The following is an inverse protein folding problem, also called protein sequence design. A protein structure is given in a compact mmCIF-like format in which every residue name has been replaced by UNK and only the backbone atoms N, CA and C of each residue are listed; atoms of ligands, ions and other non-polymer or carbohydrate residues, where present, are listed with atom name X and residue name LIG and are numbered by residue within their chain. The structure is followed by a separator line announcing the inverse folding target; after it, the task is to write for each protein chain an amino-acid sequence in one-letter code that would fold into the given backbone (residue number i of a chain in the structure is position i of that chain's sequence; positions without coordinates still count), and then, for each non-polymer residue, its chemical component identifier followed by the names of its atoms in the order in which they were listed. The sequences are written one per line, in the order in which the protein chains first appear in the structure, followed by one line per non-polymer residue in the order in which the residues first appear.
data_IF_832259201869
#
_entry.id   IF_832259201869
#
_cell.length_a   1.000
_cell.length_b   1.000
_cell.length_c   1.000
_cell.angle_alpha   90.00
_cell.angle_beta   90.00
_cell.angle_gamma   90.00
#
_symmetry.space_group_name_H-M   'P 1'
#
loop_
_entity.id
_entity.type
_entity.pdbx_description
1 polymer ?
#
# COMPACT_ATOMS: atom_id res chain seq x y z
N UNK A 1 -14.30 -19.09 -3.78
CA UNK A 1 -13.34 -19.02 -4.44
C UNK A 1 -12.97 -17.33 -4.77
N UNK A 2 -12.19 -16.86 -4.10
CA UNK A 2 -11.90 -15.47 -4.43
C UNK A 2 -10.58 -15.52 -6.29
N UNK A 3 -11.05 -14.45 -6.86
CA UNK A 3 -10.41 -14.39 -8.24
C UNK A 3 -9.23 -13.01 -8.24
N UNK A 4 -8.29 -12.95 -8.19
CA UNK A 4 -7.15 -11.72 -8.12
C UNK A 4 -7.20 -11.28 -9.88
N UNK A 5 -7.39 -10.23 -9.99
CA UNK A 5 -6.95 -9.52 -11.42
C UNK A 5 -6.60 -7.81 -11.41
N UNK A 6 -6.20 -7.70 -12.20
CA UNK A 6 -6.00 -6.24 -12.54
C UNK A 6 -7.47 -5.25 -12.10
N UNK A 7 -7.40 -3.90 -12.05
CA UNK A 7 -8.86 -3.33 -11.53
C UNK A 7 -9.01 -2.68 -12.14
N UNK A 8 -10.13 -2.48 -13.15
CA UNK A 8 -10.51 -1.83 -14.05
C UNK A 8 -11.53 -0.58 -13.94
N UNK A 9 -11.26 0.44 -14.88
CA UNK A 9 -12.43 1.61 -14.70
C UNK A 9 -13.80 1.54 -14.32
N UNK A 10 -14.34 0.19 -14.92
CA UNK A 10 -15.58 0.15 -14.43
C UNK A 10 -15.56 -0.36 -12.81
N UNK A 11 -14.74 -1.20 -12.08
CA UNK A 11 -14.62 -1.41 -11.14
C UNK A 11 -15.21 -0.26 -9.63
N UNK A 12 -15.16 0.98 -10.30
CA UNK A 12 -15.47 2.10 -9.27
C UNK A 12 -16.67 2.01 -9.09
N UNK A 13 -18.05 1.53 -10.00
CA UNK A 13 -19.00 1.08 -10.03
C UNK A 13 -19.44 0.00 -8.70
N UNK A 14 -18.25 -0.89 -8.69
CA UNK A 14 -18.79 -2.13 -7.74
C UNK A 14 -18.12 -2.58 -6.75
N UNK A 15 -17.30 -1.86 -6.22
CA UNK A 15 -16.76 -1.09 -4.73
C UNK A 15 -17.33 -1.01 -3.94
N UNK A 16 -19.00 -0.90 -3.79
CA UNK A 16 -19.37 0.04 -2.26
C UNK A 16 -19.39 -0.64 -1.16
N UNK A 17 -19.30 -2.01 -2.03
CA UNK A 17 -19.05 -2.94 -0.30
C UNK A 17 -18.25 -2.52 0.43
N UNK A 18 -16.66 -2.54 -0.33
CA UNK A 18 -15.54 -2.03 -0.16
C UNK A 18 -15.44 -1.00 0.69
N UNK A 19 -16.09 -0.05 0.14
CA UNK A 19 -15.90 1.66 0.77
C UNK A 19 -17.05 1.74 2.01
N UNK A 20 -17.77 0.99 2.29
CA UNK A 20 -18.41 0.78 3.09
C UNK A 20 -18.08 0.92 5.18
N UNK A 21 -16.58 0.33 4.41
CA UNK A 21 -15.61 0.25 6.13
C UNK A 21 -15.13 1.45 6.47
N UNK A 22 -15.61 1.94 7.34
CA UNK A 22 -14.85 3.06 8.51
C UNK A 22 -13.61 3.29 7.75
N UNK A 23 -12.73 2.44 7.78
CA UNK A 23 -11.53 2.68 7.52
C UNK A 23 -10.81 3.31 6.16
N UNK A 24 -11.68 2.49 5.33
CA UNK A 24 -11.55 3.10 3.28
C UNK A 24 -11.95 4.43 3.63
N UNK A 25 -10.51 5.08 2.85
CA UNK A 25 -10.84 6.37 2.19
C UNK A 25 -11.34 5.96 0.96
N UNK A 26 -12.56 6.55 0.61
CA UNK A 26 -13.28 6.76 -0.76
C UNK A 26 -12.78 8.19 -1.24
N UNK A 27 -12.20 8.09 -2.80
CA UNK A 27 -11.85 8.81 -3.68
C UNK A 27 -12.54 9.55 -4.76
N UNK A 28 -12.38 10.79 -5.51
CA UNK A 28 -13.33 10.60 -6.13
C UNK A 28 -13.21 10.16 -7.62
N UNK A 29 -13.81 10.03 -8.76
CA UNK A 29 -13.81 8.66 -9.72
C UNK A 29 -12.40 9.12 -10.46
N UNK A 30 -12.05 10.51 -10.80
CA UNK A 30 -10.84 10.89 -11.26
C UNK A 30 -9.44 10.74 -10.63
N UNK A 31 -9.59 10.57 -9.00
CA UNK A 31 -8.09 9.82 -8.28
C UNK A 31 -8.14 8.69 -9.00
N UNK A 32 -9.23 7.43 -8.94
CA UNK A 32 -8.69 6.30 -9.41
C UNK A 32 -8.69 5.73 -10.64
N UNK A 33 -8.80 6.99 -11.57
CA UNK A 33 -8.61 7.02 -13.13
C UNK A 33 -7.07 7.58 -13.35
N UNK A 34 -6.75 8.20 -12.72
CA UNK A 34 -5.08 8.99 -12.72
C UNK A 34 -4.27 7.81 -12.35
N UNK A 35 -4.75 6.86 -11.32
CA UNK A 35 -3.60 5.78 -10.77
C UNK A 35 -3.60 4.91 -11.85
N UNK A 36 -4.77 4.27 -12.40
CA UNK A 36 -5.07 3.43 -13.69
C UNK A 36 -4.16 4.13 -14.87
N UNK A 37 -4.07 5.15 -15.24
CA UNK A 37 -3.37 6.03 -16.08
C UNK A 37 -2.19 5.70 -16.27
N UNK A 38 -1.27 5.76 -14.94
CA UNK A 38 0.26 6.06 -14.47
C UNK A 38 0.82 5.02 -14.09
N UNK A 39 -0.29 3.94 -13.25
CA UNK A 39 0.36 2.81 -13.05
C UNK A 39 -0.62 1.50 -12.90
N UNK A 40 -1.17 1.34 -14.25
CA UNK A 40 -2.06 0.40 -13.92
C UNK A 40 -2.02 -1.45 -13.25
N UNK A 41 -0.62 -1.57 -13.45
CA UNK A 41 0.52 -3.16 -12.82
C UNK A 41 0.69 -2.88 -11.48
N UNK A 42 0.16 -1.82 -11.02
CA UNK A 42 -0.24 -1.46 -9.27
C UNK A 42 -1.53 -1.74 -8.96
N UNK A 43 -2.19 -1.88 -9.82
CA UNK A 43 -4.00 -1.52 -9.53
C UNK A 43 -4.47 -3.01 -9.03
N UNK A 44 -4.95 -3.77 -8.14
CA UNK A 44 -5.54 -4.69 -8.22
C UNK A 44 -6.74 -4.57 -7.68
N UNK A 45 -7.65 -5.94 -7.85
CA UNK A 45 -9.27 -6.20 -7.63
C UNK A 45 -9.12 -7.99 -7.15
N UNK A 46 -9.75 -7.94 -6.06
CA UNK A 46 -10.56 -9.34 -5.77
C UNK A 46 -11.78 -9.64 -6.19
N UNK A 47 -12.43 -10.42 -6.51
CA UNK A 47 -13.93 -10.66 -6.76
C UNK A 47 -14.31 -12.15 -6.12
N UNK A 48 -15.29 -12.56 -6.13
CA UNK A 48 -15.90 -13.87 -5.53
C UNK A 48 -15.98 -14.50 -7.49
N UNK A 49 -15.86 -15.73 -7.36
CA UNK A 49 -16.29 -16.57 -8.15
C UNK A 49 -17.51 -16.44 -9.54
N UNK A 50 -18.54 -15.74 -8.26
CA UNK A 50 -19.79 -15.88 -9.20
C UNK A 50 -20.13 -14.50 -8.72
N UNK A 51 -19.20 -13.47 -8.00
CA UNK A 51 -20.22 -12.27 -7.94
C UNK A 51 -19.38 -11.41 -8.39
N UNK A 52 -20.24 -10.53 -8.76
CA UNK A 52 -20.23 -9.13 -9.66
C UNK A 52 -19.11 -7.89 -9.42
N UNK A 53 -19.71 -7.76 -7.79
CA UNK A 53 -19.14 -7.09 -6.99
C UNK A 53 -17.85 -7.65 -6.52
N UNK A 54 -16.84 -6.25 -6.22
CA UNK A 54 -15.21 -6.02 -6.26
C UNK A 54 -15.59 -6.39 -4.61
N UNK A 55 -14.72 -7.23 -3.96
CA UNK A 55 -14.83 -7.53 -2.53
C UNK A 55 -13.47 -7.69 -1.71
N UNK A 56 -12.22 -6.87 -2.66
CA UNK A 56 -10.95 -6.17 -2.05
C UNK A 56 -10.68 -5.59 -3.24
N UNK A 57 -9.80 -4.38 -2.73
CA UNK A 57 -8.78 -4.22 -4.14
C UNK A 57 -7.26 -3.27 -2.97
N UNK A 58 -6.32 -3.22 -4.00
CA UNK A 58 -4.96 -2.39 -3.73
C UNK A 58 -4.78 -1.16 -5.08
N UNK A 59 -4.62 -0.12 -4.88
CA UNK A 59 -4.23 0.90 -5.72
C UNK A 59 -3.18 1.46 -4.97
N UNK A 60 -1.70 1.58 -5.45
CA UNK A 60 -0.60 1.66 -5.73
C UNK A 60 0.16 2.17 -6.57
N UNK A 61 1.48 3.47 -6.21
CA UNK A 61 1.49 4.33 -7.08
C UNK A 61 3.47 3.60 -6.99
N UNK A 62 4.47 4.36 -7.95
CA UNK A 62 5.37 4.39 -7.40
C UNK A 62 5.92 6.10 -7.45
N UNK A 63 6.92 6.51 -6.61
CA UNK A 63 6.80 7.95 -6.16
C UNK A 63 8.24 8.60 -5.51
N UNK A 64 8.73 9.62 -5.85
CA UNK A 64 8.99 10.06 -7.04
C UNK A 64 9.55 9.86 -8.10
N UNK A 65 9.35 10.18 -9.31
CA UNK A 65 10.08 9.43 -10.40
C UNK A 65 11.75 9.31 -10.26
N UNK A 66 12.25 7.82 -10.47
CA UNK A 66 13.67 7.72 -10.84
C UNK A 66 14.49 9.14 -11.97
N UNK A 67 15.60 9.48 -11.47
CA UNK A 67 16.51 9.18 -9.91
C UNK A 67 16.82 9.04 -8.62
N UNK A 68 15.22 9.98 -8.32
CA UNK A 68 14.81 10.36 -6.95
C UNK A 68 15.66 9.29 -5.72
N UNK A 69 16.35 9.79 -4.71
CA UNK A 69 16.50 9.47 -3.72
C UNK A 69 15.79 8.88 -2.88
N UNK A 70 14.52 9.50 -2.75
CA UNK A 70 13.12 8.98 -1.94
C UNK A 70 12.56 8.27 -2.98
N UNK A 71 12.89 7.55 -4.47
CA UNK A 71 12.08 6.74 -4.89
C UNK A 71 11.54 5.24 -4.34
N UNK A 72 9.71 5.35 -4.37
CA UNK A 72 9.55 4.58 -3.54
C UNK A 72 8.11 3.79 -4.03
N UNK A 73 8.08 2.54 -3.52
CA UNK A 73 6.27 2.09 -3.97
C UNK A 73 5.82 2.94 -2.54
N UNK A 74 4.72 3.69 -3.44
CA UNK A 74 3.34 3.61 -2.02
C UNK A 74 2.37 3.25 -2.21
N UNK A 75 1.59 2.31 -0.91
CA UNK A 75 -0.08 2.22 -1.01
C UNK A 75 -1.05 3.15 -0.40
N UNK A 76 -1.24 3.38 -2.00
CA UNK A 76 -2.77 4.39 -1.68
C UNK A 76 -3.68 4.13 -1.04
N UNK A 77 -4.18 2.62 -1.36
CA UNK A 77 -5.22 1.94 -0.86
C UNK A 77 -5.09 0.27 -0.74
N UNK A 78 -5.80 -0.35 0.45
CA UNK A 78 -5.92 -1.17 0.56
C UNK A 78 -7.27 -1.95 1.49
N UNK A 79 -8.07 -2.10 0.76
CA UNK A 79 -9.12 -2.19 1.59
C UNK A 79 -9.86 -3.54 1.53
N UNK A 80 -10.63 -4.45 1.93
CA UNK A 80 -10.99 -5.41 1.72
C UNK A 80 -12.41 -5.56 2.78
N UNK A 81 -13.47 -6.13 2.08
CA UNK A 81 -15.17 -6.23 2.64
C UNK A 81 -14.61 -7.35 3.55
N UNK A 82 -15.87 -6.86 4.96
CA UNK A 82 -15.30 -7.98 5.59
C UNK A 82 -15.59 -9.74 5.88
N UNK A 83 -16.34 -9.94 4.13
CA UNK A 83 -16.76 -11.08 3.96
C UNK A 83 -15.17 -11.74 3.29
N UNK A 84 -14.58 -11.30 2.81
CA UNK A 84 -13.29 -11.78 2.17
C UNK A 84 -11.88 -11.59 2.53
N UNK A 85 -11.85 -10.81 3.79
CA UNK A 85 -11.21 -10.91 5.41
C UNK A 85 -10.45 -12.80 5.66
N UNK A 86 -9.56 -12.78 5.93
CA UNK A 86 -8.73 -13.82 7.17
C UNK A 86 -8.76 -14.78 5.64
N UNK A 87 -8.37 -14.41 4.41
CA UNK A 87 -8.42 -15.61 3.00
C UNK A 87 -6.93 -15.07 2.76
N UNK A 88 -6.14 -14.04 3.43
CA UNK A 88 -4.69 -13.96 2.63
C UNK A 88 -4.66 -12.87 1.80
N UNK A 89 -5.56 -12.46 1.17
CA UNK A 89 -5.53 -11.63 0.45
C UNK A 89 -5.01 -9.90 0.45
N UNK A 90 -4.65 -9.54 1.29
CA UNK A 90 -3.94 -8.13 1.69
C UNK A 90 -2.49 -9.18 1.72
N UNK A 91 -1.96 -10.19 2.12
CA UNK A 91 -0.73 -10.29 2.43
C UNK A 91 -0.73 -10.44 0.66
N UNK A 92 -1.23 -11.32 -0.21
CA UNK A 92 -0.73 -11.42 -1.67
C UNK A 92 -0.67 -10.01 -2.69
N UNK A 93 -1.75 -9.21 -1.93
CA UNK A 93 -1.85 -7.91 -2.53
C UNK A 93 -0.38 -6.78 -2.26
N UNK A 94 -0.15 -7.04 -1.01
CA UNK A 94 1.38 -6.46 -0.44
C UNK A 94 2.45 -7.17 -0.90
N UNK A 95 2.48 -8.44 -1.14
CA UNK A 95 3.55 -8.96 -2.08
C UNK A 95 3.85 -8.66 -3.62
N UNK A 96 2.49 -8.29 -3.99
CA UNK A 96 2.60 -7.75 -5.88
C UNK A 96 3.49 -6.58 -5.49
N UNK A 97 2.77 -5.83 -4.78
CA UNK A 97 3.37 -4.82 -4.82
C UNK A 97 5.18 -4.54 -4.38
N UNK A 98 5.47 -4.97 -3.40
CA UNK A 98 6.82 -5.20 -2.63
C UNK A 98 7.83 -5.94 -3.94
N UNK A 99 7.10 -6.70 -4.39
CA UNK A 99 7.51 -7.54 -5.89
C UNK A 99 7.94 -6.70 -6.72
N UNK A 100 6.77 -5.42 -7.11
CA UNK A 100 7.05 -4.49 -8.52
C UNK A 100 7.95 -3.22 -7.75
N UNK A 101 8.21 -3.00 -6.53
CA UNK A 101 8.48 -1.95 -6.24
C UNK A 101 10.30 -2.62 -5.78
N UNK A 102 11.03 -3.64 -6.43
CA UNK A 102 12.15 -4.14 -5.71
C UNK A 102 12.76 -4.76 -7.53
N UNK A 103 13.85 -5.20 -7.51
CA UNK A 103 14.55 -5.74 -8.71
C UNK A 103 13.57 -7.41 -8.61
N UNK A 104 12.78 -7.46 -8.35
CA UNK A 104 11.81 -8.89 -8.91
C UNK A 104 12.17 -9.63 -7.73
N UNK A 105 12.95 -9.70 -6.39
CA UNK A 105 13.33 -10.44 -5.42
C UNK A 105 12.56 -10.33 -3.79
N UNK A 106 11.55 -9.25 -3.60
CA UNK A 106 11.06 -8.92 -2.80
C UNK A 106 9.50 -9.86 -2.64
N UNK A 107 9.01 -9.54 -1.38
CA UNK A 107 7.76 -10.43 -1.76
C UNK A 107 7.68 -12.14 -1.49
N UNK A 108 6.62 -12.46 -2.43
CA UNK A 108 6.90 -14.06 -2.08
C UNK A 108 7.73 -14.59 -3.56
N UNK A 109 8.90 -13.77 -4.32
CA UNK A 109 9.83 -14.36 -5.12
C UNK A 109 10.65 -15.34 -4.33
N UNK A 110 11.06 -16.35 -4.99
CA UNK A 110 12.06 -16.91 -4.90
C UNK A 110 13.44 -16.54 -5.25
N UNK A 111 14.36 -17.02 -4.44
CA UNK A 111 15.76 -16.83 -4.38
C UNK A 111 16.00 -16.91 -6.00
N UNK A 112 16.73 -15.85 -7.01
CA UNK A 112 16.99 -16.07 -8.23
C UNK A 112 17.84 -17.39 -7.92
N UNK A 113 18.03 -18.42 -9.01
CA UNK A 113 19.52 -19.03 -9.25
C UNK A 113 20.61 -18.46 -9.93
N UNK A 114 20.31 -17.68 -10.92
CA UNK A 114 21.45 -17.24 -11.45
C UNK A 114 20.91 -15.24 -11.53
N UNK A 115 21.78 -14.41 -12.13
CA UNK A 115 21.77 -13.22 -12.44
C UNK A 115 21.19 -13.48 -14.05
N UNK A 116 20.91 -14.30 -14.92
CA UNK A 116 19.90 -13.96 -15.78
C UNK A 116 18.33 -14.13 -15.13
N UNK A 117 18.33 -15.02 -14.31
CA UNK A 117 17.10 -15.46 -13.87
C UNK A 117 16.82 -13.92 -13.02
N UNK A 118 17.26 -13.22 -12.16
CA UNK A 118 17.39 -12.21 -11.56
C UNK A 118 16.68 -10.84 -12.59
N UNK A 119 17.85 -11.07 -13.74
CA UNK A 119 17.37 -9.69 -14.74
C UNK A 119 16.22 -9.73 -15.17
N UNK A 120 15.79 -11.13 -15.51
CA UNK A 120 14.20 -11.85 -16.02
C UNK A 120 12.94 -11.11 -15.05
N UNK A 121 13.41 -11.47 -13.61
CA UNK A 121 12.76 -11.17 -12.82
C UNK A 121 12.08 -9.86 -12.49
N UNK A 122 12.79 -9.25 -12.94
CA UNK A 122 13.15 -7.11 -12.19
C UNK A 122 13.11 -6.92 -13.84
N UNK A 123 12.35 -7.38 -15.07
CA UNK A 123 12.33 -6.95 -16.21
C UNK A 123 11.36 -5.63 -16.00
N UNK A 124 10.28 -6.40 -15.34
CA UNK A 124 8.67 -5.03 -15.75
C UNK A 124 8.52 -4.64 -13.65
N UNK A 125 9.90 -4.92 -13.14
CA UNK A 125 9.69 -4.11 -11.81
C UNK A 125 10.57 -3.12 -12.06
N UNK A 126 10.06 -2.36 -10.80
CA UNK A 126 11.24 -1.02 -10.62
C UNK A 126 11.86 -0.75 -9.09
N UNK A 127 12.86 -0.73 -9.73
CA UNK A 127 13.82 -1.08 -8.52
C UNK A 127 13.82 0.50 -7.76
N UNK A 128 13.09 0.19 -6.49
CA UNK A 128 12.89 1.31 -5.58
C UNK A 128 12.99 0.98 -4.27
N UNK A 129 13.79 2.16 -3.59
CA UNK A 129 14.11 2.23 -1.80
C UNK A 129 13.36 1.82 -0.60
N UNK A 130 12.39 1.71 -0.74
CA UNK A 130 11.07 0.96 -0.06
C UNK A 130 9.82 1.53 -0.46
N UNK A 131 9.09 -0.21 0.50
CA UNK A 131 7.52 0.31 0.47
C UNK A 131 7.13 1.05 1.63
N UNK A 132 6.25 2.23 1.15
CA UNK A 132 5.32 3.01 2.32
C UNK A 132 3.97 2.91 2.07
N UNK A 133 3.08 3.20 2.93
CA UNK A 133 1.83 3.86 3.50
C UNK A 133 1.38 4.57 4.41
N UNK A 134 0.10 5.54 4.61
CA UNK A 134 -0.43 5.99 5.96
C UNK A 134 -1.42 4.97 6.35
N UNK A 135 -1.10 4.80 7.83
CA UNK A 135 -2.24 4.13 8.52
C UNK A 135 -2.65 4.67 10.10
N UNK A 136 -4.07 5.34 10.15
CA UNK A 136 -4.01 5.83 11.57
C UNK A 136 -4.15 5.23 12.60
N UNK A 137 -3.33 5.96 13.44
CA UNK A 137 -3.23 5.15 14.68
C UNK A 137 -3.41 4.54 15.11
N UNK A 138 -5.24 4.65 15.41
CA UNK A 138 -6.06 3.74 15.97
C UNK A 138 -6.49 2.56 15.52
N UNK A 139 -6.06 2.50 14.32
CA UNK A 139 -6.38 1.37 13.39
C UNK A 139 -5.41 0.14 13.65
N UNK A 140 -5.32 -1.00 14.79
CA UNK A 140 -4.48 -1.13 15.65
C UNK A 140 -4.48 -3.03 14.38
N UNK A 141 -5.75 -3.39 13.75
CA UNK A 141 -5.60 -4.44 12.98
C UNK A 141 -5.20 -4.61 11.48
N UNK A 142 -5.03 -3.17 10.90
CA UNK A 142 -3.89 -3.00 9.70
C UNK A 142 -2.78 -2.79 10.41
N UNK A 143 -2.59 -2.01 11.77
CA UNK A 143 -0.94 -2.45 11.88
C UNK A 143 -0.31 -3.17 12.59
N UNK A 144 -1.01 -4.58 12.80
CA UNK A 144 -0.79 -5.40 13.48
C UNK A 144 -0.60 -6.50 12.30
N UNK A 145 -1.54 -5.89 10.90
CA UNK A 145 -0.95 -6.79 9.68
C UNK A 145 -0.07 -6.12 9.03
N UNK A 146 0.48 -5.13 9.28
CA UNK A 146 1.63 -4.59 8.84
C UNK A 146 3.25 -4.81 9.31
N UNK A 147 3.04 -4.98 10.76
CA UNK A 147 4.25 -5.41 11.57
C UNK A 147 4.49 -6.83 11.05
N UNK A 148 3.55 -7.47 11.14
CA UNK A 148 4.15 -8.97 10.90
C UNK A 148 4.14 -9.48 9.03
N UNK A 149 4.24 -8.36 8.21
CA UNK A 149 4.54 -8.38 6.72
C UNK A 149 6.46 -7.20 6.40
N UNK A 150 6.61 -7.31 7.94
CA UNK A 150 8.12 -6.66 7.94
C UNK A 150 7.89 -4.90 8.13
N UNK A 151 6.96 -4.29 7.94
CA UNK A 151 7.17 -2.88 8.18
C UNK A 151 7.13 -2.47 9.41
N UNK A 152 7.92 -1.16 9.66
CA UNK A 152 7.85 -0.41 10.83
C UNK A 152 7.47 1.15 10.46
N UNK A 153 6.95 1.32 12.07
CA UNK A 153 6.62 3.01 11.60
C UNK A 153 7.92 3.81 11.49
N UNK A 154 8.08 5.07 10.09
CA UNK A 154 9.18 5.76 10.33
C UNK A 154 9.19 7.00 10.59
N UNK A 155 7.73 7.58 11.14
CA UNK A 155 7.33 8.67 11.89
C UNK A 155 5.96 8.43 12.02
N UNK A 156 5.16 9.56 12.79
CA UNK A 156 3.99 9.55 13.29
C UNK A 156 3.75 11.34 12.28
N UNK A 157 2.77 11.48 11.92
CA UNK A 157 2.68 12.24 10.81
C UNK A 157 1.22 13.52 11.59
N UNK A 158 1.43 14.32 12.30
CA UNK A 158 0.04 15.00 12.97
C UNK A 158 -1.13 15.28 12.71
N UNK A 159 -2.39 15.43 12.67
CA UNK A 159 -3.40 15.83 12.13
C UNK A 159 -3.08 15.10 10.07
N UNK A 160 -2.65 14.17 10.17
CA UNK A 160 -2.47 13.46 8.34
C UNK A 160 -3.99 13.29 8.01
N UNK A 161 -5.16 12.89 9.28
CA UNK A 161 -6.39 12.64 8.75
C UNK A 161 -7.56 13.36 8.57
N UNK A 162 -6.89 14.67 8.68
CA UNK A 162 -7.83 15.95 9.09
C UNK A 162 -9.04 16.46 7.88
N UNK A 163 -9.99 16.72 8.45
CA UNK A 163 -11.20 16.58 7.85
C UNK A 163 -11.78 15.06 7.20
N UNK A 164 -11.47 14.14 7.95
CA UNK A 164 -11.94 13.05 7.90
C UNK A 164 -11.87 12.31 9.42
N UNK A 165 -12.28 12.83 10.23
CA UNK A 165 -13.43 12.79 11.67
C UNK A 165 -14.63 12.63 11.09
N UNK A 166 -15.02 11.42 12.18
CA UNK A 166 -15.95 10.76 12.72
C UNK A 166 -16.98 11.49 14.14
N UNK A 167 -18.06 11.57 14.14
CA UNK A 167 -18.36 12.22 15.33
C UNK A 167 -17.77 11.58 16.59
N UNK A 168 -17.09 12.63 17.30
CA UNK A 168 -16.71 11.92 18.41
C UNK A 168 -15.05 11.69 19.02
N UNK A 169 -14.68 11.99 17.43
CA UNK A 169 -12.79 12.13 16.72
C UNK A 169 -12.00 12.43 18.08
N UNK A 170 -11.30 11.58 18.68
CA UNK A 170 -9.95 12.41 19.56
C UNK A 170 -8.53 13.05 18.34
N UNK A 171 -7.94 13.33 19.19
CA UNK A 171 -6.66 14.09 18.19
C UNK A 171 -6.00 12.65 17.76
N UNK A 172 -5.21 11.89 18.50
CA UNK A 172 -5.06 10.58 18.20
C UNK A 172 -5.84 9.69 17.03
N UNK A 173 -6.69 9.81 16.80
CA UNK A 173 -7.45 9.75 15.46
C UNK A 173 -7.25 10.07 14.36
N UNK A 174 -6.63 11.57 14.28
CA UNK A 174 -6.41 12.21 12.97
C UNK A 174 -4.68 12.18 12.36
N UNK A 175 -4.19 11.28 13.31
CA UNK A 175 -2.70 11.51 13.22
C UNK A 175 -2.81 10.15 12.22
N UNK A 176 -1.48 10.12 11.43
CA UNK A 176 -1.03 8.91 10.84
C UNK A 176 0.32 8.30 10.66
N UNK A 177 -0.03 7.55 10.97
CA UNK A 177 1.71 6.34 10.76
C UNK A 177 1.90 5.89 9.17
N UNK A 178 3.27 6.73 9.06
CA UNK A 178 3.90 6.50 8.04
C UNK A 178 5.10 5.22 7.84
N UNK A 179 4.49 4.00 7.83
CA UNK A 179 4.96 3.28 7.92
C UNK A 179 5.82 2.43 6.56
N UNK A 180 6.93 2.02 7.07
CA UNK A 180 8.13 1.36 6.21
C UNK A 180 8.40 0.24 5.71
N UNK A 181 8.78 -0.83 4.73
CA UNK A 181 9.38 -1.72 4.58
C UNK A 181 10.52 -1.89 3.23
N UNK A 182 11.85 -1.57 3.74
CA UNK A 182 12.56 -1.65 2.95
C UNK A 182 13.09 -2.68 1.73
N UNK A 183 13.38 -2.03 0.38
CA UNK A 183 13.67 -3.28 -0.20
C UNK A 183 15.33 -2.98 -0.66
N UNK A 184 15.17 -4.20 -1.28
CA UNK A 184 16.82 -4.66 -1.92
C UNK A 184 18.24 -3.90 -1.73
N UNK A 185 17.69 -2.47 -2.71
CA UNK A 185 18.27 -1.14 -2.93
C UNK A 185 18.61 -0.51 -1.56
N UNK A 186 17.96 -0.40 -0.96
CA UNK A 186 18.36 -0.14 0.71
C UNK A 186 19.71 -1.12 1.71
N UNK A 187 20.63 -0.75 1.02
CA UNK A 187 21.62 -1.73 1.47
C UNK A 187 22.05 -1.18 3.25
N UNK A 188 21.83 -0.04 3.07
CA UNK A 188 22.27 0.91 4.25
C UNK A 188 21.32 1.10 5.69
N UNK A 189 19.94 0.32 5.18
CA UNK A 189 18.70 0.45 6.17
C UNK A 189 18.09 1.98 6.19
N UNK A 190 18.46 3.31 5.35
CA UNK A 190 18.23 4.14 5.64
C UNK A 190 16.58 4.52 5.45
N UNK A 191 16.05 3.81 4.86
CA UNK A 191 14.48 4.45 4.82
C UNK A 191 13.48 3.54 5.89
N UNK A 192 14.15 3.03 6.90
CA UNK A 192 13.13 2.41 8.28
C UNK A 192 14.05 2.64 9.29
N UNK A 193 13.36 2.95 10.87
CA UNK A 193 13.97 3.50 11.92
C UNK A 193 13.18 2.56 13.50
N UNK A 194 13.69 1.95 14.17
CA UNK A 194 13.37 1.76 15.18
C UNK A 194 12.36 2.69 16.44
N UNK A 195 12.07 3.46 15.76
CA UNK A 195 11.96 4.91 17.19
C UNK A 195 10.98 5.87 16.21
N UNK A 196 10.46 5.47 15.31
CA UNK A 196 9.64 6.24 14.47
C UNK A 196 8.18 7.16 14.92
N UNK A 197 7.56 5.43 16.10
CA UNK A 197 6.50 6.46 16.61
C UNK A 197 6.63 7.59 17.27
N UNK A 198 7.65 8.01 18.14
CA UNK A 198 8.13 9.14 18.16
C UNK A 198 8.63 10.12 17.72
N UNK A 199 8.90 10.28 16.47
CA UNK A 199 9.36 11.15 15.53
C UNK A 199 7.58 11.77 14.93
N UNK A 200 7.52 12.93 15.42
CA UNK A 200 6.54 13.76 15.25
C UNK A 200 6.92 14.80 13.95
N UNK A 201 5.65 14.47 12.78
CA UNK A 201 6.63 15.55 11.66
C UNK A 201 4.81 15.85 11.51
N UNK A 202 4.76 17.01 10.66
CA UNK A 202 3.50 17.84 10.19
C UNK A 202 3.34 17.09 9.29
N UNK A 203 2.25 17.40 8.08
CA UNK A 203 1.99 17.27 6.72
C UNK A 203 2.24 18.03 5.63
N UNK A 204 3.19 18.67 6.28
CA UNK A 204 3.69 20.08 5.11
C UNK A 204 5.71 19.74 5.02
N UNK A 205 5.59 18.74 6.03
CA UNK A 205 7.23 17.99 5.59
C UNK A 205 7.09 16.61 5.01
N UNK A 206 6.21 16.39 5.24
CA UNK A 206 5.79 15.35 4.06
C UNK A 206 5.91 15.04 2.57
N UNK A 207 5.43 16.51 2.15
CA UNK A 207 5.58 16.97 0.71
C UNK A 207 6.54 18.20 0.41
N UNK A 208 7.36 18.77 1.64
CA UNK A 208 8.16 19.51 0.68
C UNK A 208 8.62 18.77 0.33
#
# INVERSE_FOLDING_TARGET
MSIIRPFEATDIQKFHTVNADPWTATYHNGYYAQYLAQWPDLCYAAQGAFEDNVGAYMIAKHEPPPPNKDHHGHLTALSISPAFRGLGLARVFMAILERLSSDGTAGWAPEPADEKEKQELGKDCVDSFFVDLFVRCNNGRAIDMYEKLGYSVFRRVVDYYHGMEGVGSTRDELDGYDMRKSMPKDKNGEYVRENGKEVLVTPAEVWA
#
